data_IF_493635982813
#
_entry.id   IF_493635982813
#
_cell.length_a   1.000
_cell.length_b   1.000
_cell.length_c   1.000
_cell.angle_alpha   90.00
_cell.angle_beta   90.00
_cell.angle_gamma   90.00
#
_symmetry.space_group_name_H-M   'P 1'
#
loop_
_entity.id
_entity.type
_entity.pdbx_description
1 polymer ?
#
# COMPACT_ATOMS: atom_id res chain seq x y z
N UNK A 1 3.60 19.41 17.73
CA UNK A 1 2.95 18.68 16.74
C UNK A 1 2.67 17.26 17.13
N UNK A 2 1.42 16.68 16.96
CA UNK A 2 1.51 14.84 17.04
C UNK A 2 1.80 14.67 15.33
N UNK A 3 3.11 14.25 15.38
CA UNK A 3 3.74 13.48 13.54
C UNK A 3 2.20 12.15 14.34
N UNK A 4 1.17 12.03 13.07
CA UNK A 4 0.54 10.80 13.13
C UNK A 4 1.88 9.86 12.92
N UNK A 5 1.97 8.88 13.54
CA UNK A 5 2.24 7.70 13.60
C UNK A 5 1.70 7.02 12.52
N UNK A 6 2.30 6.34 11.51
CA UNK A 6 1.44 5.19 10.62
C UNK A 6 0.25 4.13 11.25
N UNK A 7 -0.94 4.17 11.29
CA UNK A 7 -1.69 3.68 11.40
C UNK A 7 -1.89 2.57 10.77
N UNK A 8 -2.19 1.24 11.29
CA UNK A 8 -1.78 0.21 11.04
C UNK A 8 -3.14 -0.17 9.47
N UNK A 9 -3.79 0.75 9.05
CA UNK A 9 -4.99 0.89 7.91
C UNK A 9 -3.90 1.99 6.99
N UNK A 10 -3.00 2.21 7.20
CA UNK A 10 -2.47 3.15 5.86
C UNK A 10 -1.65 2.40 5.02
N UNK A 11 -1.30 1.16 5.20
CA UNK A 11 -0.41 -0.40 4.73
C UNK A 11 -1.05 -1.34 4.17
N UNK A 12 -1.50 -1.00 2.79
CA UNK A 12 -1.88 -2.15 2.02
C UNK A 12 -0.90 -3.05 1.76
N UNK A 13 -0.94 -4.42 2.17
CA UNK A 13 -0.51 -5.81 1.73
C UNK A 13 -0.79 -6.10 0.57
N UNK A 14 -0.86 -5.92 -0.65
CA UNK A 14 -1.85 -6.53 -1.71
C UNK A 14 -1.12 -7.76 -2.08
N UNK A 15 0.15 -8.32 -1.62
CA UNK A 15 0.41 -9.54 -2.20
C UNK A 15 -0.47 -10.00 -1.15
N UNK A 16 -0.53 -10.32 0.13
CA UNK A 16 -0.29 -11.02 1.12
C UNK A 16 -2.26 -11.09 1.08
N UNK A 17 -2.62 -9.66 0.59
CA UNK A 17 -4.42 -9.54 0.75
C UNK A 17 -4.77 -10.73 -0.75
N UNK A 18 -3.64 -10.62 -2.00
CA UNK A 18 -4.09 -11.22 -2.95
C UNK A 18 -4.02 -12.90 -2.58
N UNK A 19 -2.86 -13.38 -2.22
CA UNK A 19 -3.02 -14.67 -1.79
C UNK A 19 -4.21 -15.25 -0.97
N UNK A 20 -4.63 -14.48 -0.06
CA UNK A 20 -6.03 -14.43 0.71
C UNK A 20 -7.51 -14.52 -0.12
N UNK A 21 -7.42 -13.63 -0.87
CA UNK A 21 -8.65 -12.94 -1.71
C UNK A 21 -8.45 -13.42 -3.06
N UNK A 22 -9.05 -14.89 -3.53
CA UNK A 22 -8.77 -15.08 -5.40
C UNK A 22 -10.21 -14.74 -5.89
N UNK A 23 -11.07 -14.27 -5.39
CA UNK A 23 -12.43 -13.91 -6.15
C UNK A 23 -11.91 -12.20 -6.27
N UNK A 24 -13.06 -11.47 -7.14
CA UNK A 24 -12.52 -10.40 -6.94
C UNK A 24 -13.71 -9.34 -6.04
N UNK A 25 -14.85 -10.04 -5.44
CA UNK A 25 -15.46 -9.33 -4.24
C UNK A 25 -14.82 -10.00 -3.23
N UNK A 26 -14.35 -10.30 -2.82
CA UNK A 26 -13.38 -10.89 -1.68
C UNK A 26 -11.85 -9.84 -1.41
N UNK A 27 -11.50 -9.68 -2.97
CA UNK A 27 -10.26 -8.80 -2.71
C UNK A 27 -10.63 -7.32 -2.81
N UNK A 28 -12.21 -6.86 -3.45
CA UNK A 28 -12.62 -5.34 -3.08
C UNK A 28 -13.03 -5.44 -1.57
N UNK A 29 -13.61 -6.36 -0.90
CA UNK A 29 -14.06 -6.28 0.70
C UNK A 29 -12.77 -5.83 1.14
N UNK A 30 -11.64 -6.51 0.86
CA UNK A 30 -10.09 -7.23 1.83
C UNK A 30 -9.74 -5.35 1.62
N UNK A 31 -9.63 -5.23 0.61
CA UNK A 31 -9.16 -3.18 0.32
C UNK A 31 -9.90 -2.62 0.75
N UNK A 32 -11.67 -2.73 0.61
CA UNK A 32 -11.85 -1.53 1.85
C UNK A 32 -11.86 -1.68 3.34
N UNK A 33 -11.62 -2.62 3.42
CA UNK A 33 -11.69 -3.60 5.19
C UNK A 33 -10.24 -2.83 5.86
N UNK A 34 -9.10 -2.84 5.18
CA UNK A 34 -7.88 -2.37 5.35
C UNK A 34 -7.54 -0.62 4.98
N UNK A 35 -8.73 -0.46 3.92
CA UNK A 35 -8.99 1.32 3.90
C UNK A 35 -9.92 1.85 5.19
N UNK A 36 -10.15 0.63 6.26
CA UNK A 36 -11.40 0.96 7.09
C UNK A 36 -12.47 1.76 7.01
N UNK A 37 -13.15 1.33 5.64
CA UNK A 37 -14.38 1.83 4.87
C UNK A 37 -15.70 1.24 5.94
N UNK A 38 -17.06 1.45 6.05
CA UNK A 38 -17.36 0.88 7.11
C UNK A 38 -18.30 0.17 6.30
N UNK A 39 -19.21 -1.27 6.66
CA UNK A 39 -19.63 -2.11 6.51
C UNK A 39 -21.19 -1.27 6.59
N UNK A 40 -21.23 -1.10 7.90
CA UNK A 40 -22.95 -0.21 8.44
C UNK A 40 -22.96 1.25 8.19
N UNK A 41 -24.23 1.41 7.75
CA UNK A 41 -24.90 2.70 7.73
C UNK A 41 -24.94 3.24 6.21
N UNK A 42 -24.46 3.70 4.83
CA UNK A 42 -24.85 3.63 3.70
C UNK A 42 -24.11 3.13 3.15
N UNK A 43 -23.08 2.17 3.41
CA UNK A 43 -22.91 1.12 3.03
C UNK A 43 -21.60 0.88 1.85
N UNK A 44 -20.65 0.06 1.69
CA UNK A 44 -19.59 0.20 0.94
C UNK A 44 -19.64 0.55 -0.39
N UNK A 45 -21.23 0.04 -1.20
CA UNK A 45 -21.91 0.75 -2.54
C UNK A 45 -21.92 2.03 -2.77
N UNK A 46 -22.60 2.49 -1.75
CA UNK A 46 -22.38 3.84 -1.81
C UNK A 46 -21.35 4.64 -1.66
N UNK A 47 -20.53 4.07 -0.55
CA UNK A 47 -19.24 5.16 -0.17
C UNK A 47 -18.31 5.09 -1.63
N UNK A 48 -18.61 3.73 -2.82
CA UNK A 48 -18.09 3.39 -3.86
C UNK A 48 -18.67 4.93 -5.10
N UNK A 49 -20.00 5.15 -4.52
CA UNK A 49 -20.65 6.09 -5.48
C UNK A 49 -20.18 7.72 -5.13
N UNK A 50 -20.00 8.06 -4.16
CA UNK A 50 -19.39 9.17 -3.32
C UNK A 50 -18.23 9.25 -3.64
N UNK A 51 -16.71 8.55 -3.25
CA UNK A 51 -15.86 8.21 -3.01
C UNK A 51 -15.35 8.60 -4.64
N UNK A 52 -15.69 7.59 -5.83
CA UNK A 52 -15.33 7.31 -7.22
C UNK A 52 -16.49 7.30 -8.53
N UNK A 53 -17.75 7.84 -7.89
CA UNK A 53 -18.51 8.33 -8.71
C UNK A 53 -19.09 7.39 -9.70
N UNK A 54 -18.87 5.90 -8.63
CA UNK A 54 -19.50 4.41 -9.42
C UNK A 54 -20.81 4.21 -8.91
N UNK A 55 -21.83 4.49 -9.98
CA UNK A 55 -23.09 4.33 -9.76
C UNK A 55 -23.42 2.90 -8.58
N UNK A 56 -24.53 3.63 -7.63
CA UNK A 56 -24.45 2.71 -6.47
C UNK A 56 -25.21 1.21 -7.27
N UNK A 57 -26.06 0.88 -8.30
CA UNK A 57 -26.69 -0.30 -8.90
C UNK A 57 -25.23 -0.93 -9.39
N UNK A 58 -24.34 -0.28 -9.91
CA UNK A 58 -22.96 -1.26 -10.63
C UNK A 58 -22.53 -1.92 -9.34
N UNK A 59 -22.07 -0.39 -8.17
CA UNK A 59 -21.27 -1.05 -7.06
C UNK A 59 -22.09 -2.30 -6.54
N UNK A 60 -22.83 -2.56 -6.07
CA UNK A 60 -23.80 -3.25 -5.52
C UNK A 60 -23.67 -4.88 -6.52
N UNK A 61 -23.68 -4.69 -7.57
CA UNK A 61 -23.13 -5.83 -8.36
C UNK A 61 -22.01 -6.52 -8.66
N UNK A 62 -20.80 -5.70 -8.02
CA UNK A 62 -19.36 -5.46 -7.62
C UNK A 62 -19.72 -7.02 -6.73
N UNK A 63 -19.79 -6.24 -5.59
CA UNK A 63 -19.83 -7.56 -4.13
C UNK A 63 -20.56 -8.67 -4.49
N UNK A 64 -21.55 -8.63 -5.09
CA UNK A 64 -21.92 -10.23 -5.94
C UNK A 64 -21.30 -10.30 -7.31
N UNK A 65 -20.35 -10.21 -7.46
CA UNK A 65 -19.33 -11.59 -8.18
C UNK A 65 -19.38 -10.64 -9.51
N UNK A 66 -19.97 -9.25 -10.11
CA UNK A 66 -20.01 -9.27 -11.16
C UNK A 66 -18.45 -8.40 -11.35
N UNK A 67 -17.83 -8.48 -12.30
CA UNK A 67 -16.41 -8.25 -12.88
C UNK A 67 -16.61 -6.65 -13.57
N UNK A 68 -16.03 -5.72 -12.95
CA UNK A 68 -16.23 -4.50 -13.43
C UNK A 68 -15.43 -4.40 -14.81
N UNK A 69 -16.21 -3.19 -15.17
CA UNK A 69 -14.66 -2.67 -16.08
C UNK A 69 -13.71 -1.82 -15.79
N UNK A 70 -12.65 -2.11 -16.43
CA UNK A 70 -11.28 -1.42 -16.14
C UNK A 70 -11.33 -0.18 -15.90
N UNK A 71 -12.10 0.90 -16.93
CA UNK A 71 -12.29 2.12 -16.28
C UNK A 71 -12.66 2.21 -15.09
N UNK A 72 -13.64 1.83 -14.63
CA UNK A 72 -14.05 1.66 -13.32
C UNK A 72 -13.40 1.63 -12.34
N UNK A 73 -12.43 0.45 -12.60
CA UNK A 73 -11.42 0.20 -11.25
C UNK A 73 -9.74 1.27 -11.66
N UNK A 74 -10.38 1.91 -12.75
CA UNK A 74 -9.06 3.13 -12.80
C UNK A 74 -9.59 4.04 -12.32
N UNK A 75 -11.38 4.56 -11.92
CA UNK A 75 -11.41 5.66 -11.23
C UNK A 75 -11.55 5.14 -9.54
N UNK A 76 -11.47 4.39 -9.44
CA UNK A 76 -11.40 3.50 -7.68
C UNK A 76 -9.89 4.20 -7.58
N UNK A 77 -9.03 3.21 -8.22
CA UNK A 77 -7.54 2.75 -8.00
C UNK A 77 -7.24 4.41 -7.97
N UNK A 78 -7.11 5.41 -8.63
CA UNK A 78 -6.93 6.89 -8.99
C UNK A 78 -7.86 7.32 -7.47
N UNK A 79 -8.95 7.27 -6.92
CA UNK A 79 -9.56 7.74 -5.59
C UNK A 79 -9.37 7.31 -4.37
N UNK A 80 -8.57 6.31 -4.55
CA UNK A 80 -8.22 5.14 -3.04
C UNK A 80 -6.83 6.21 -3.18
N UNK A 81 -5.67 6.02 -3.92
CA UNK A 81 -4.16 6.59 -4.66
C UNK A 81 -4.54 8.22 -3.70
N UNK A 82 -5.63 9.08 -4.12
CA UNK A 82 -5.74 10.30 -4.06
C UNK A 82 -6.16 10.59 -2.56
N UNK A 83 -7.00 9.47 -1.81
CA UNK A 83 -7.69 10.74 -1.19
C UNK A 83 -6.92 9.54 0.56
N UNK A 84 -6.76 8.43 -0.10
CA UNK A 84 -5.99 7.62 1.54
C UNK A 84 -4.76 7.60 1.26
N UNK A 85 -4.03 7.75 2.40
CA UNK A 85 -2.35 8.59 2.47
C UNK A 85 -2.01 6.30 2.39
N UNK A 86 -2.08 5.32 1.55
CA UNK A 86 -1.98 4.32 1.23
C UNK A 86 -0.29 4.37 0.14
N UNK A 87 0.58 2.84 0.81
CA UNK A 87 2.08 2.85 0.03
C UNK A 87 2.06 1.90 -0.81
N UNK A 88 0.59 2.33 -1.66
CA UNK A 88 0.95 1.67 -3.02
C UNK A 88 0.20 2.05 -3.96
N UNK A 89 0.89 2.00 -5.56
CA UNK A 89 0.05 2.77 -6.74
C UNK A 89 -0.66 2.83 -7.20
N UNK A 90 -1.56 4.09 -7.86
CA UNK A 90 -2.85 3.36 -8.63
C UNK A 90 -2.36 2.12 -9.24
N UNK A 91 -1.58 1.56 -10.58
CA UNK A 91 -1.30 0.37 -10.62
C UNK A 91 -1.11 -0.80 -10.04
N UNK A 92 -0.91 -0.75 -8.75
CA UNK A 92 -1.02 -2.06 -8.31
C UNK A 92 -1.92 -2.31 -8.04
N UNK A 93 -2.63 -1.40 -7.16
CA UNK A 93 -4.06 -1.54 -6.77
C UNK A 93 -4.96 -2.15 -8.01
N UNK A 94 -4.64 -1.66 -9.47
CA UNK A 94 -5.26 -1.90 -10.46
C UNK A 94 -4.66 -3.92 -10.41
N UNK A 95 -3.71 -4.05 -10.39
CA UNK A 95 -3.21 -5.54 -10.64
C UNK A 95 -3.65 -6.15 -9.65
N UNK A 96 -3.95 -5.77 -8.40
CA UNK A 96 -4.38 -6.36 -6.89
C UNK A 96 -6.61 -7.05 -7.82
N UNK A 97 -7.08 -5.53 -7.65
CA UNK A 97 -8.33 -5.62 -8.27
C UNK A 97 -8.41 -6.77 -9.61
N UNK A 98 -7.47 -6.30 -10.25
CA UNK A 98 -8.19 -7.40 -11.96
C UNK A 98 -6.79 -9.11 -11.66
N UNK A 99 -6.69 -9.15 -10.25
CA UNK A 99 -6.06 -10.41 -10.43
C UNK A 99 -4.63 -10.99 -10.70
N UNK A 100 -3.86 -9.33 -11.11
CA UNK A 100 -2.57 -9.97 -11.81
C UNK A 100 -1.35 -9.14 -10.81
N UNK A 101 -1.37 -9.92 -9.90
CA UNK A 101 -0.42 -8.84 -8.74
C UNK A 101 1.18 -9.52 -9.24
N UNK A 102 2.23 -8.10 -9.09
CA UNK A 102 3.04 -8.25 -9.57
C UNK A 102 3.97 -8.38 -8.61
N UNK A 103 5.11 -9.32 -8.84
CA UNK A 103 6.58 -9.70 -8.05
C UNK A 103 7.46 -8.12 -7.93
N UNK A 104 7.66 -7.65 -6.70
CA UNK A 104 8.33 -7.06 -6.14
C UNK A 104 9.42 -6.73 -6.38
N UNK A 105 10.16 -5.52 -7.39
CA UNK A 105 11.33 -5.57 -8.08
C UNK A 105 11.57 -4.10 -7.30
N UNK A 106 12.55 -4.25 -6.69
CA UNK A 106 13.04 -3.17 -5.78
C UNK A 106 13.57 -1.74 -6.65
N UNK A 107 14.64 -2.22 -7.63
CA UNK A 107 14.72 -1.32 -8.41
C UNK A 107 13.99 -0.99 -9.54
N UNK A 108 12.97 -1.47 -9.77
CA UNK A 108 11.97 -1.10 -10.39
C UNK A 108 11.29 -0.12 -9.97
N UNK A 109 10.48 -0.10 -9.16
CA UNK A 109 9.48 0.38 -8.37
C UNK A 109 10.37 1.63 -7.08
N UNK A 110 11.36 1.39 -7.33
CA UNK A 110 12.21 2.59 -6.67
C UNK A 110 12.51 3.91 -7.56
N UNK A 111 12.65 3.47 -8.85
CA UNK A 111 12.42 4.16 -10.14
C UNK A 111 10.80 5.04 -10.36
N UNK A 112 9.76 3.82 -10.14
CA UNK A 112 8.79 4.34 -10.53
C UNK A 112 7.95 4.73 -9.22
N UNK A 113 8.75 5.56 -8.19
CA UNK A 113 8.42 6.06 -7.00
C UNK A 113 8.97 7.69 -7.37
N UNK A 114 8.92 7.34 -8.37
CA UNK A 114 10.01 9.27 -9.00
C UNK A 114 10.85 9.77 -7.95
N UNK A 115 11.64 9.38 -7.21
CA UNK A 115 12.81 10.01 -6.62
C UNK A 115 13.60 9.71 -7.40
N UNK A 116 14.57 10.69 -6.86
CA UNK A 116 15.60 10.70 -6.89
C UNK A 116 16.87 9.66 -6.59
N UNK A 117 17.75 9.48 -7.31
CA UNK A 117 18.84 8.03 -7.21
C UNK A 117 19.14 8.68 -5.42
N UNK A 118 19.98 9.81 -5.10
CA UNK A 118 19.95 9.77 -3.81
C UNK A 118 19.27 9.93 -2.54
N UNK A 119 17.70 9.87 -2.92
CA UNK A 119 16.33 9.68 -2.26
C UNK A 119 16.54 8.09 -1.77
N UNK A 120 16.80 7.26 -3.15
CA UNK A 120 16.40 6.18 -2.92
C UNK A 120 17.51 5.19 -1.84
N UNK A 121 18.62 5.67 -1.85
CA UNK A 121 19.93 5.17 -1.41
C UNK A 121 20.11 5.81 0.20
N UNK A 122 19.53 6.73 0.26
CA UNK A 122 19.17 7.14 1.77
C UNK A 122 17.88 6.45 2.28
N UNK A 123 16.49 6.07 1.50
CA UNK A 123 15.69 5.02 2.08
C UNK A 123 16.37 3.52 2.41
N UNK A 124 17.27 3.18 1.20
CA UNK A 124 17.65 1.57 1.59
C UNK A 124 18.71 1.47 2.78
N UNK A 125 19.38 2.79 3.13
CA UNK A 125 20.11 2.75 4.23
C UNK A 125 19.04 3.20 5.16
N UNK A 126 18.28 3.98 5.69
CA UNK A 126 17.11 3.97 7.06
C UNK A 126 16.71 2.40 7.01
N UNK A 127 16.22 1.90 5.96
CA UNK A 127 15.64 0.55 6.20
C UNK A 127 16.56 -0.53 6.88
N UNK A 128 17.59 -0.69 6.05
CA UNK A 128 18.87 -1.25 6.28
C UNK A 128 19.52 -1.45 8.19
N UNK A 129 19.32 0.14 8.80
CA UNK A 129 19.67 0.31 9.65
C UNK A 129 18.43 0.10 11.02
N UNK A 130 17.22 0.25 10.43
CA UNK A 130 16.08 -0.20 11.16
C UNK A 130 15.60 -1.70 11.37
N UNK A 131 16.33 -2.83 10.42
CA UNK A 131 16.62 -4.60 10.40
C UNK A 131 17.93 -4.17 11.02
N UNK A 132 18.40 -3.63 11.38
CA UNK A 132 19.98 -3.96 12.46
C UNK A 132 19.54 -3.90 13.67
N UNK A 133 18.68 -2.62 13.91
CA UNK A 133 17.67 -2.22 15.06
C UNK A 133 17.29 -3.36 15.58
N UNK A 134 16.31 -4.24 15.22
CA UNK A 134 15.39 -6.14 15.37
C UNK A 134 16.23 -6.86 15.05
N UNK A 135 17.96 -6.86 15.05
CA UNK A 135 18.76 -7.77 14.71
C UNK A 135 18.31 -8.85 13.41
N UNK A 136 17.89 -8.45 12.31
CA UNK A 136 18.26 -9.16 11.10
C UNK A 136 18.76 -8.55 10.49
N UNK A 137 19.60 -9.18 9.66
CA UNK A 137 20.79 -8.86 8.92
C UNK A 137 19.99 -8.72 7.09
N UNK A 138 20.18 -7.85 6.62
CA UNK A 138 19.67 -6.81 5.08
C UNK A 138 20.62 -8.26 4.31
N UNK A 139 21.64 -8.41 4.32
CA UNK A 139 22.48 -8.82 3.77
C UNK A 139 21.95 -10.60 3.64
N UNK A 140 21.00 -11.00 4.71
CA UNK A 140 20.78 -13.05 4.59
C UNK A 140 19.35 -12.79 2.99
N UNK A 141 19.53 -13.59 2.91
CA UNK A 141 18.83 -14.47 1.44
C UNK A 141 17.48 -14.36 2.26
N UNK A 142 17.12 -14.62 3.58
CA UNK A 142 15.40 -15.06 4.52
C UNK A 142 15.15 -13.59 4.53
N UNK A 143 15.82 -12.73 4.73
CA UNK A 143 15.77 -11.22 4.93
C UNK A 143 15.06 -10.25 4.39
N UNK A 144 16.07 -10.92 2.43
CA UNK A 144 15.91 -10.47 1.54
C UNK A 144 14.70 -9.72 0.88
N UNK A 145 13.24 -10.86 1.11
CA UNK A 145 12.11 -10.52 0.64
C UNK A 145 11.09 -9.33 1.59
N UNK A 146 11.87 -9.36 2.92
CA UNK A 146 11.28 -8.52 4.39
C UNK A 146 11.74 -7.24 3.69
N UNK A 147 13.15 -7.14 3.49
CA UNK A 147 13.82 -5.96 2.98
C UNK A 147 13.22 -5.24 2.44
N UNK A 148 12.88 -5.71 1.11
CA UNK A 148 12.54 -5.52 -0.16
C UNK A 148 10.57 -4.75 -0.22
N UNK A 149 10.34 -5.48 0.90
CA UNK A 149 8.82 -5.02 0.84
C UNK A 149 9.27 -3.83 2.07
N UNK A 150 9.67 -3.69 3.06
CA UNK A 150 9.75 -2.59 3.75
C UNK A 150 10.58 -1.41 2.63
N UNK A 151 11.52 -1.81 2.05
CA UNK A 151 12.26 -0.09 0.98
C UNK A 151 11.11 0.33 0.06
N UNK A 152 10.13 -0.52 -0.66
CA UNK A 152 9.52 -0.05 -1.21
C UNK A 152 8.62 0.59 -0.59
N UNK A 153 7.83 0.17 0.49
CA UNK A 153 7.40 0.95 1.45
C UNK A 153 7.07 1.97 1.60
N UNK A 154 9.17 2.46 2.70
CA UNK A 154 9.30 3.85 2.48
C UNK A 154 9.53 4.58 1.79
N UNK A 155 10.04 4.48 0.39
CA UNK A 155 9.94 5.23 -0.55
C UNK A 155 9.12 5.59 -0.97
N UNK A 156 7.93 5.07 -1.37
CA UNK A 156 6.42 5.42 -2.04
C UNK A 156 5.75 6.39 -0.45
N UNK A 157 5.86 5.88 0.65
CA UNK A 157 5.58 6.94 1.83
C UNK A 157 6.29 8.25 2.14
N UNK A 158 7.72 8.09 1.46
CA UNK A 158 8.59 9.18 1.40
C UNK A 158 7.95 10.24 0.35
N UNK A 159 8.36 10.14 -0.72
CA UNK A 159 7.96 10.13 -2.45
C UNK A 159 6.88 10.87 -2.35
N UNK A 160 5.33 10.30 -1.65
CA UNK A 160 4.25 11.08 -1.66
C UNK A 160 4.08 12.35 0.10
N UNK A 161 4.84 11.99 0.82
CA UNK A 161 5.04 13.14 1.90
C UNK A 161 6.01 14.34 1.03
N UNK A 162 7.16 14.08 0.70
CA UNK A 162 7.71 14.92 -0.37
C UNK A 162 7.02 16.27 -1.45
N UNK A 163 6.24 14.81 -2.21
CA UNK A 163 5.00 15.84 -3.37
C UNK A 163 3.99 16.43 -2.79
N UNK A 164 3.64 16.26 -1.39
CA UNK A 164 2.57 17.18 -0.53
C UNK A 164 3.46 18.47 0.20
N UNK A 165 4.61 18.35 0.05
CA UNK A 165 5.25 20.04 0.72
C UNK A 165 7.45 19.40 0.98
N UNK A 166 6.91 18.94 2.17
CA UNK A 166 8.13 19.03 2.63
C UNK A 166 8.44 17.34 3.54
N UNK A 167 9.95 16.81 2.51
CA UNK A 167 10.41 15.62 2.75
C UNK A 167 10.47 15.42 4.02
N UNK A 168 9.90 14.25 4.59
CA UNK A 168 10.28 13.37 5.82
C UNK A 168 11.62 13.45 6.11
N UNK A 169 12.25 14.28 7.51
CA UNK A 169 13.29 13.75 8.00
C UNK A 169 13.88 12.34 8.66
N UNK A 170 14.75 12.09 8.84
CA UNK A 170 15.62 10.37 9.16
C UNK A 170 14.82 9.95 10.35
N UNK A 171 14.79 10.44 11.06
CA UNK A 171 13.66 10.06 12.48
C UNK A 171 12.33 9.46 11.93
N UNK A 172 11.58 10.34 11.34
CA UNK A 172 10.52 10.26 10.72
C UNK A 172 10.63 8.50 9.92
N UNK A 173 11.68 8.92 8.79
CA UNK A 173 11.79 7.86 7.71
C UNK A 173 12.31 6.28 8.69
N UNK A 174 12.89 6.66 9.59
CA UNK A 174 13.34 5.65 10.61
C UNK A 174 12.26 5.05 11.89
N UNK A 175 11.62 6.01 12.13
CA UNK A 175 10.12 5.05 12.52
C UNK A 175 9.39 4.49 12.06
N UNK A 176 9.36 4.99 10.44
CA UNK A 176 8.57 4.67 9.19
C UNK A 176 9.03 3.27 8.97
N UNK A 177 10.14 2.88 8.47
CA UNK A 177 10.86 1.93 8.51
C UNK A 177 10.58 0.49 9.37
N UNK A 178 11.14 1.40 11.03
CA UNK A 178 10.57 0.64 11.90
C UNK A 178 9.15 -0.56 12.07
N UNK A 179 8.19 0.56 11.37
CA UNK A 179 6.77 0.01 12.12
C UNK A 179 6.25 -0.95 10.72
N UNK A 180 7.39 -0.32 9.49
CA UNK A 180 6.64 -1.58 8.51
C UNK A 180 7.24 -2.48 8.88
N UNK A 181 8.89 -2.49 9.19
CA UNK A 181 9.64 -4.13 9.55
C UNK A 181 8.28 -4.96 10.67
N UNK A 182 8.05 -4.40 11.58
CA UNK A 182 7.16 -5.01 13.14
C UNK A 182 6.31 -5.33 11.74
N UNK A 183 5.51 -4.95 11.72
CA UNK A 183 3.78 -5.28 10.44
C UNK A 183 4.62 -6.74 9.64
N UNK A 184 5.71 -6.51 8.84
CA UNK A 184 6.11 -7.86 7.81
C UNK A 184 6.95 -8.53 8.41
N UNK A 185 7.35 -8.45 9.74
CA UNK A 185 7.65 -10.34 10.65
C UNK A 185 6.38 -10.51 11.20
N UNK A 186 5.06 -9.76 11.72
CA UNK A 186 4.01 -10.21 12.28
C UNK A 186 3.51 -11.19 10.79
N UNK A 187 3.20 -10.41 10.01
CA UNK A 187 2.47 -11.29 8.82
C UNK A 187 3.37 -12.84 8.31
N UNK A 188 4.95 -13.08 8.66
CA UNK A 188 5.64 -13.98 8.49
C UNK A 188 5.36 -14.94 9.42
N UNK A 189 4.75 -14.49 10.51
CA UNK A 189 4.60 -15.81 11.58
C UNK A 189 3.11 -16.53 11.90
#
# INVERSE_FOLDING_TARGET
>A
MATKLITKSMLLDLEQMALENTAFPDRLNALLDALSVPEHGQGRAMWLEEAAGIKLLAATKWFSGTKPRRSNLTTLATSIEANYPVNVTKEEILDYLSGKLVKLDVNAELARSGLSPPEQGFIQTVVSRAMKEKNLDPLDQDNAVLWTKVVIRVARYYAVKASKGAAPDEDTVLATASAFLDLAILDAI
#
